data_IF_614256718249
#
_entry.id   IF_614256718249
#
_cell.length_a   1.000
_cell.length_b   1.000
_cell.length_c   1.000
_cell.angle_alpha   90.00
_cell.angle_beta   90.00
_cell.angle_gamma   90.00
#
_symmetry.space_group_name_H-M   'P 1'
#
loop_
_entity.id
_entity.type
_entity.pdbx_description
1 polymer ?
#
# COMPACT_ATOMS: atom_id res chain seq x y z
N UNK A 1 0.96 12.13 19.86
CA UNK A 1 -0.45 12.30 19.36
C UNK A 1 -0.69 10.76 18.59
N UNK A 2 0.09 10.88 17.30
CA UNK A 2 0.04 9.65 16.70
C UNK A 2 1.35 8.71 16.96
N UNK A 3 0.91 7.22 17.45
CA UNK A 3 2.11 6.45 17.39
C UNK A 3 2.34 5.32 16.41
N UNK A 4 1.18 4.88 15.69
CA UNK A 4 1.69 4.21 14.27
C UNK A 4 0.61 4.69 13.56
N UNK A 5 1.39 4.91 12.15
CA UNK A 5 0.61 5.01 11.11
C UNK A 5 0.45 4.38 9.81
N UNK A 6 -0.30 4.00 9.44
CA UNK A 6 0.05 2.83 8.46
C UNK A 6 -0.51 3.82 6.98
N UNK A 7 0.01 3.34 5.93
CA UNK A 7 0.00 4.26 4.84
C UNK A 7 0.22 2.60 3.71
N UNK A 8 -1.04 2.92 2.30
CA UNK A 8 -0.99 1.79 1.45
C UNK A 8 -0.43 2.57 0.01
N UNK A 9 0.63 1.64 -0.47
CA UNK A 9 0.84 2.28 -1.97
C UNK A 9 0.63 0.86 -2.36
N UNK A 10 0.81 1.41 -3.70
CA UNK A 10 0.83 0.42 -5.46
C UNK A 10 1.93 0.74 -6.16
N UNK A 11 3.02 1.54 -5.59
CA UNK A 11 3.83 1.81 -6.42
C UNK A 11 4.06 3.15 -7.06
N UNK A 12 2.77 2.97 -7.38
CA UNK A 12 2.50 4.42 -8.27
C UNK A 12 2.40 5.94 -7.79
N UNK A 13 2.96 6.54 -8.97
CA UNK A 13 3.09 7.99 -8.06
C UNK A 13 2.51 8.64 -7.55
N UNK A 14 1.33 8.33 -7.54
CA UNK A 14 0.05 8.99 -6.65
C UNK A 14 0.57 8.30 -5.43
N UNK A 15 0.36 6.83 -5.16
CA UNK A 15 0.85 6.37 -4.19
C UNK A 15 2.03 6.80 -3.05
N UNK A 16 3.24 7.27 -3.96
CA UNK A 16 4.64 7.74 -3.45
C UNK A 16 4.29 9.01 -2.94
N UNK A 17 3.30 9.74 -3.59
CA UNK A 17 2.86 10.93 -2.46
C UNK A 17 2.60 11.00 -1.07
N UNK A 18 1.16 9.63 -1.23
CA UNK A 18 1.00 9.47 0.07
C UNK A 18 1.96 8.71 1.25
N UNK A 19 2.85 8.21 0.37
CA UNK A 19 3.58 7.57 1.79
C UNK A 19 4.54 8.81 1.83
N UNK A 20 4.73 9.89 1.19
CA UNK A 20 5.35 10.95 1.62
C UNK A 20 5.03 11.86 2.78
N UNK A 21 3.91 12.03 2.52
CA UNK A 21 3.08 12.66 3.63
C UNK A 21 2.98 12.03 4.73
N UNK A 22 2.93 10.25 4.66
CA UNK A 22 3.10 9.94 5.91
C UNK A 22 4.23 9.43 6.20
N UNK A 23 5.64 9.74 5.81
CA UNK A 23 6.61 9.58 6.35
C UNK A 23 6.84 10.56 7.04
N UNK A 24 6.45 12.16 6.69
CA UNK A 24 6.45 13.63 7.10
C UNK A 24 5.65 13.99 8.32
N UNK A 25 4.70 12.38 8.41
CA UNK A 25 3.83 12.94 9.53
C UNK A 25 4.30 12.12 10.62
N UNK A 26 5.17 11.05 10.49
CA UNK A 26 5.55 9.97 11.04
C UNK A 26 6.45 10.76 11.43
N UNK A 27 7.87 11.08 11.34
CA UNK A 27 8.76 12.17 11.53
C UNK A 27 8.56 13.22 12.33
N UNK A 28 7.47 14.12 12.24
CA UNK A 28 6.87 15.39 12.94
C UNK A 28 6.47 14.35 14.23
N UNK A 29 5.53 13.63 14.49
CA UNK A 29 4.89 12.93 15.55
C UNK A 29 6.04 11.84 16.46
N UNK A 30 6.97 11.57 15.81
CA UNK A 30 7.39 10.44 16.58
C UNK A 30 7.11 9.37 16.65
N UNK A 31 5.98 9.14 15.32
CA UNK A 31 5.50 7.91 15.20
C UNK A 31 6.08 6.30 14.50
N UNK A 32 5.99 5.75 14.47
CA UNK A 32 6.09 4.41 13.58
C UNK A 32 5.41 4.31 11.94
N UNK A 33 5.90 3.95 11.10
CA UNK A 33 4.75 3.77 9.98
C UNK A 33 5.16 2.51 9.51
N UNK A 34 3.61 1.95 9.44
CA UNK A 34 3.34 0.27 8.86
C UNK A 34 2.87 0.89 7.42
N UNK A 35 3.75 0.62 5.90
CA UNK A 35 3.41 0.49 4.70
C UNK A 35 2.88 -0.52 4.03
N UNK A 36 1.63 -0.31 3.36
CA UNK A 36 1.17 -2.16 2.74
C UNK A 36 0.89 -1.56 1.61
N UNK A 37 1.13 -3.37 0.82
CA UNK A 37 0.86 -3.25 -0.47
C UNK A 37 0.00 -4.33 -0.35
N UNK A 38 -1.16 -4.37 -1.30
CA UNK A 38 -1.43 -5.67 -1.92
C UNK A 38 -1.07 -6.59 -2.82
N UNK A 39 -1.66 -8.05 -3.21
CA UNK A 39 -1.23 -8.58 -4.08
C UNK A 39 -2.91 -8.94 -4.25
N UNK A 40 -3.28 -9.88 -5.68
CA UNK A 40 -4.30 -10.72 -5.96
C UNK A 40 -3.41 -12.01 -6.47
N UNK A 41 -3.22 -13.03 -5.63
CA UNK A 41 -3.31 -14.36 -6.52
C UNK A 41 -3.21 -14.71 -7.90
N UNK A 42 -2.34 -15.09 -8.61
CA UNK A 42 -2.42 -15.92 -10.08
C UNK A 42 -3.56 -17.12 -9.67
N UNK A 43 -4.81 -17.12 -10.09
CA UNK A 43 -5.53 -18.31 -10.10
C UNK A 43 -4.57 -19.27 -11.16
N UNK A 44 -4.75 -20.62 -10.17
CA UNK A 44 -3.85 -22.02 -10.74
C UNK A 44 -3.84 -22.75 -12.38
N UNK A 45 -5.15 -22.06 -12.84
CA UNK A 45 -5.45 -22.50 -14.40
C UNK A 45 -4.81 -21.33 -14.91
N UNK A 46 -4.65 -19.86 -14.96
CA UNK A 46 -4.14 -18.99 -15.34
C UNK A 46 -2.52 -18.83 -15.15
N UNK A 47 -2.04 -19.51 -14.74
CA UNK A 47 -0.92 -19.49 -14.54
C UNK A 47 -0.20 -21.03 -15.03
N UNK A 48 -1.04 -22.47 -15.58
CA UNK A 48 -0.71 -22.64 -16.05
C UNK A 48 -0.83 -22.75 -17.80
N UNK A 49 -1.48 -22.12 -17.96
CA UNK A 49 -1.91 -21.32 -19.28
C UNK A 49 -0.66 -19.75 -19.41
N UNK A 50 -0.47 -19.33 -18.81
CA UNK A 50 0.86 -18.70 -18.56
C UNK A 50 2.51 -19.29 -18.89
N UNK A 51 2.20 -20.08 -18.13
CA UNK A 51 3.23 -21.12 -18.19
C UNK A 51 3.67 -21.87 -19.40
N UNK A 52 2.16 -22.35 -19.83
CA UNK A 52 3.11 -22.31 -21.33
C UNK A 52 2.91 -21.80 -22.84
N UNK A 53 2.39 -20.49 -22.40
CA UNK A 53 2.58 -19.55 -23.53
C UNK A 53 4.02 -19.11 -23.50
N UNK A 54 4.78 -18.72 -22.30
CA UNK A 54 5.98 -18.40 -21.70
C UNK A 54 7.26 -19.40 -21.77
N UNK A 55 8.79 -19.22 -22.34
CA UNK A 55 9.54 -19.49 -22.29
C UNK A 55 10.13 -19.60 -20.62
N UNK A 56 10.34 -20.89 -20.42
CA UNK A 56 10.73 -21.18 -19.06
C UNK A 56 11.64 -19.99 -18.25
N UNK A 57 12.74 -19.44 -18.87
CA UNK A 57 13.78 -18.37 -18.37
C UNK A 57 12.54 -17.31 -17.84
N UNK A 58 11.28 -16.80 -18.84
CA UNK A 58 9.85 -15.80 -18.32
C UNK A 58 9.13 -16.08 -17.86
N UNK A 59 9.18 -17.51 -17.49
CA UNK A 59 7.95 -17.77 -16.46
C UNK A 59 8.98 -17.90 -15.21
N UNK A 60 10.13 -17.50 -15.07
CA UNK A 60 10.64 -17.28 -13.53
C UNK A 60 10.45 -15.92 -13.47
N UNK A 61 9.88 -15.11 -13.98
CA UNK A 61 9.42 -13.14 -13.29
C UNK A 61 9.06 -13.42 -12.82
N UNK A 62 9.11 -11.96 -12.06
CA UNK A 62 8.74 -11.99 -11.11
C UNK A 62 7.01 -12.21 -10.70
N UNK A 63 6.64 -12.39 -9.74
CA UNK A 63 5.29 -13.21 -9.74
C UNK A 63 4.12 -11.66 -8.56
N UNK A 64 3.20 -11.58 -8.71
CA UNK A 64 2.58 -10.26 -8.04
C UNK A 64 2.95 -10.22 -6.03
N UNK A 65 3.34 -11.08 -5.92
CA UNK A 65 3.76 -11.11 -4.43
C UNK A 65 5.48 -10.48 -4.40
N UNK A 66 6.40 -10.80 -5.30
CA UNK A 66 7.81 -10.37 -5.64
C UNK A 66 7.45 -8.67 -6.05
N UNK A 67 6.38 -8.41 -7.01
CA UNK A 67 6.07 -7.35 -7.34
C UNK A 67 6.17 -5.95 -6.31
N UNK A 68 5.24 -6.64 -5.37
CA UNK A 68 4.98 -6.10 -4.33
C UNK A 68 5.90 -6.17 -3.29
N UNK A 69 6.96 -7.01 -2.97
CA UNK A 69 8.16 -6.63 -2.35
C UNK A 69 8.84 -6.11 -2.63
N UNK A 70 9.23 -5.66 -4.05
CA UNK A 70 10.06 -4.69 -4.75
C UNK A 70 9.68 -3.19 -4.55
N UNK A 71 8.18 -2.86 -4.63
CA UNK A 71 7.42 -1.64 -4.48
C UNK A 71 7.76 -1.21 -2.79
N UNK A 72 7.08 -2.51 -1.83
CA UNK A 72 7.68 -2.09 -0.52
C UNK A 72 9.13 -1.57 -0.06
N UNK A 73 10.20 -2.58 -0.82
CA UNK A 73 11.34 -2.16 -0.48
C UNK A 73 12.00 -0.70 -0.58
N UNK A 74 11.63 -0.28 -1.61
CA UNK A 74 11.81 1.20 -2.11
C UNK A 74 11.47 2.11 -1.67
N UNK A 75 9.34 1.50 -1.16
CA UNK A 75 9.11 2.97 -0.20
C UNK A 75 9.74 3.01 1.34
N UNK A 76 9.95 1.65 1.51
CA UNK A 76 10.73 1.67 3.17
C UNK A 76 12.09 2.35 3.01
N UNK A 77 12.87 2.03 2.18
CA UNK A 77 14.06 2.71 2.08
C UNK A 77 13.87 4.31 1.94
N UNK A 78 13.19 5.07 0.81
CA UNK A 78 12.79 6.47 0.98
C UNK A 78 12.77 7.04 2.43
N UNK A 79 11.71 6.42 3.22
CA UNK A 79 10.97 6.32 4.54
C UNK A 79 11.98 6.64 5.65
N UNK A 80 12.70 5.36 5.34
CA UNK A 80 13.82 5.30 6.70
C UNK A 80 14.90 6.14 6.54
N UNK A 81 15.65 6.73 5.25
CA UNK A 81 16.29 8.10 5.16
C UNK A 81 16.03 8.80 6.26
N UNK A 82 14.94 9.27 6.30
CA UNK A 82 13.78 10.23 7.14
C UNK A 82 14.09 9.76 8.68
N UNK A 83 14.36 8.71 9.38
CA UNK A 83 14.74 8.45 10.44
C UNK A 83 14.01 8.13 10.87
N UNK A 84 12.83 7.00 10.57
CA UNK A 84 11.89 7.10 10.55
C UNK A 84 11.58 5.52 10.70
N UNK A 85 10.89 4.81 11.63
CA UNK A 85 10.65 3.45 11.95
C UNK A 85 9.98 2.82 10.92
N UNK A 86 10.33 1.77 9.89
CA UNK A 86 9.36 1.34 8.99
C UNK A 86 9.15 0.25 9.14
N UNK A 87 7.70 -0.47 9.03
CA UNK A 87 7.91 -1.88 8.65
C UNK A 87 6.89 -1.90 7.33
N UNK A 88 6.85 -2.95 6.83
CA UNK A 88 6.43 -3.23 5.41
C UNK A 88 5.44 -4.68 5.12
N UNK A 89 4.72 -4.64 4.64
CA UNK A 89 3.24 -5.56 4.64
C UNK A 89 2.94 -5.89 4.08
N UNK A 90 3.16 -6.94 2.99
CA UNK A 90 2.89 -7.88 1.46
C UNK A 90 1.20 -8.33 2.02
N UNK A 91 0.49 -7.61 1.51
CA UNK A 91 -0.83 -8.86 1.75
C UNK A 91 -1.49 -9.32 0.50
N UNK A 92 -2.33 -10.42 0.90
CA UNK A 92 -2.95 -10.68 -0.27
C UNK A 92 -3.98 -10.76 -0.49
N UNK A 93 -5.18 -9.96 -1.07
CA UNK A 93 -6.15 -9.61 -1.58
C UNK A 93 -6.80 -7.74 -2.21
N UNK A 94 -7.50 -7.76 -1.66
CA UNK A 94 -8.53 -6.54 -1.73
C UNK A 94 -7.16 -5.15 -1.14
N UNK A 95 -6.68 -4.30 -1.59
CA UNK A 95 -6.05 -3.02 -1.36
C UNK A 95 -6.69 -2.72 -0.18
N UNK A 96 -8.13 -1.91 0.52
CA UNK A 96 -8.58 -1.64 1.28
C UNK A 96 -8.35 -2.71 2.13
N UNK A 97 -9.65 -3.65 1.97
CA UNK A 97 -9.08 -4.65 2.83
C UNK A 97 -7.73 -4.77 4.04
N UNK A 98 -7.13 -5.22 2.71
CA UNK A 98 -5.33 -5.04 3.51
C UNK A 98 -5.02 -4.14 4.21
N UNK A 99 -5.44 -2.63 3.88
CA UNK A 99 -5.06 -1.52 4.93
C UNK A 99 -5.69 -1.82 5.89
N UNK A 100 -6.81 -2.29 6.14
CA UNK A 100 -7.69 -2.08 7.08
C UNK A 100 -7.36 -2.99 8.03
N UNK A 101 -7.10 -4.68 7.73
CA UNK A 101 -6.50 -5.74 8.62
C UNK A 101 -5.34 -5.05 9.46
N UNK A 102 -3.95 -4.17 8.23
CA UNK A 102 -3.30 -4.21 8.84
C UNK A 102 -3.31 -2.97 10.14
N UNK A 103 -4.12 -2.12 10.09
CA UNK A 103 -4.21 -1.09 11.09
C UNK A 103 -5.15 -1.58 12.11
N UNK A 104 -5.77 -2.56 12.09
CA UNK A 104 -6.66 -3.35 13.44
C UNK A 104 -5.66 -3.97 14.11
N UNK A 105 -4.68 -4.87 13.52
CA UNK A 105 -3.76 -6.13 13.98
C UNK A 105 -2.75 -5.35 14.86
N UNK A 106 -2.25 -3.39 14.19
CA UNK A 106 -1.07 -3.16 14.85
C UNK A 106 -1.94 -1.99 15.85
N UNK A 107 -3.30 -1.47 15.86
CA UNK A 107 -3.62 -0.63 16.56
C UNK A 107 -3.32 0.91 16.06
N UNK A 108 -3.05 0.91 14.65
CA UNK A 108 -3.04 2.15 14.02
C UNK A 108 -4.18 3.57 14.39
N UNK A 109 -3.31 4.80 14.77
CA UNK A 109 -4.14 5.57 15.22
C UNK A 109 -4.35 6.69 13.99
N UNK A 110 -3.41 6.44 12.76
CA UNK A 110 -4.06 7.22 11.54
C UNK A 110 -3.83 6.18 10.29
N UNK A 111 -4.48 5.77 9.47
CA UNK A 111 -4.53 5.76 8.13
C UNK A 111 -4.22 6.97 7.18
N UNK A 112 -2.96 6.65 6.01
CA UNK A 112 -2.96 7.51 4.97
C UNK A 112 -3.46 6.87 4.03
N UNK A 113 -4.02 7.60 2.34
CA UNK A 113 -4.40 6.87 1.23
C UNK A 113 -4.40 8.14 0.51
N UNK A 114 -4.14 7.74 -0.81
CA UNK A 114 -4.47 8.94 -1.79
C UNK A 114 -5.88 9.13 -2.03
N UNK A 115 -6.39 10.02 -2.68
CA UNK A 115 -7.58 10.60 -3.00
C UNK A 115 -8.09 9.63 -4.11
N UNK A 116 -6.93 9.39 -4.73
CA UNK A 116 -7.40 8.60 -5.98
C UNK A 116 -6.88 6.75 -5.23
N UNK A 117 -7.68 5.88 -5.87
CA UNK A 117 -7.41 4.85 -5.67
C UNK A 117 -6.64 4.15 -6.43
N UNK A 118 -6.15 2.79 -5.84
CA UNK A 118 -4.73 2.10 -7.19
C UNK A 118 -5.35 1.92 -8.35
N UNK A 119 -6.65 2.30 -8.78
CA UNK A 119 -6.90 2.07 -10.01
C UNK A 119 -7.58 3.20 -11.00
N UNK A 120 -7.00 4.35 -11.27
CA UNK A 120 -7.31 5.64 -12.04
C UNK A 120 -8.81 6.07 -11.91
N UNK A 121 -9.39 6.22 -10.25
CA UNK A 121 -10.90 6.61 -10.45
C UNK A 121 -10.83 8.29 -11.26
N UNK A 122 -12.21 8.39 -11.83
CA UNK A 122 -12.12 9.90 -12.27
C UNK A 122 -12.43 10.89 -11.23
N UNK A 123 -11.05 12.23 -11.85
CA UNK A 123 -10.75 13.39 -11.34
C UNK A 123 -11.36 14.01 -9.99
N UNK A 124 -12.61 13.33 -10.56
CA UNK A 124 -13.52 14.60 -9.01
C UNK A 124 -14.79 14.01 -8.01
N UNK A 125 -14.21 12.38 -8.42
CA UNK A 125 -14.56 11.38 -7.29
C UNK A 125 -13.24 10.55 -6.74
N UNK A 126 -13.34 9.97 -5.21
CA UNK A 126 -13.06 9.98 -4.38
C UNK A 126 -12.70 8.18 -5.28
N UNK A 127 -11.17 7.74 -4.90
CA UNK A 127 -11.56 6.45 -5.86
C UNK A 127 -11.79 5.03 -4.60
N UNK A 128 -12.29 3.67 -4.92
CA UNK A 128 -12.15 2.79 -4.21
C UNK A 128 -11.89 2.54 -2.82
N UNK A 129 -10.48 2.50 -2.85
CA UNK A 129 -9.84 2.26 -1.94
C UNK A 129 -10.02 3.30 -0.95
N UNK A 130 -9.58 4.24 -0.89
CA UNK A 130 -10.05 5.84 -0.14
C UNK A 130 -11.57 5.94 0.11
N UNK A 131 -12.28 5.48 -0.43
CA UNK A 131 -13.45 5.32 0.34
C UNK A 131 -13.75 4.04 0.72
N UNK A 132 -13.46 3.19 0.62
CA UNK A 132 -13.81 1.93 1.50
C UNK A 132 -12.88 1.98 2.77
N UNK A 133 -12.00 2.51 2.40
CA UNK A 133 -10.76 2.57 3.82
C UNK A 133 -11.34 3.80 5.30
N UNK A 134 -12.19 5.08 4.37
CA UNK A 134 -12.91 6.06 5.20
C UNK A 134 -14.37 5.54 5.80
N UNK A 135 -14.87 4.29 5.70
CA UNK A 135 -16.31 4.34 5.82
C UNK A 135 -15.45 2.92 6.72
N UNK A 136 -14.81 2.83 6.84
CA UNK A 136 -14.13 1.51 7.69
C UNK A 136 -13.16 1.49 8.55
N UNK A 137 -12.47 2.33 8.42
CA UNK A 137 -11.28 2.61 9.24
C UNK A 137 -11.06 2.24 10.93
N UNK A 138 -11.07 1.87 11.74
CA UNK A 138 -10.14 1.42 12.75
C UNK A 138 -10.37 3.34 14.00
N UNK A 139 -10.05 3.97 13.25
CA UNK A 139 -8.98 5.28 13.31
C UNK A 139 -9.33 6.49 12.82
N UNK A 140 -8.63 7.18 12.76
CA UNK A 140 -8.76 8.60 12.04
C UNK A 140 -7.83 8.34 10.51
N UNK A 141 -8.44 9.17 9.59
CA UNK A 141 -8.01 8.87 7.72
C UNK A 141 -7.68 10.02 7.56
N UNK A 142 -6.11 9.89 6.78
CA UNK A 142 -5.54 11.05 6.20
C UNK A 142 -6.13 10.87 4.76
N UNK A 143 -6.68 11.44 3.95
CA UNK A 143 -6.96 11.71 2.51
C UNK A 143 -5.92 12.64 1.90
N UNK A 144 -4.84 12.03 0.74
CA UNK A 144 -3.64 12.93 0.94
C UNK A 144 -4.24 13.04 -0.66
N UNK A 145 -4.23 14.76 -1.03
CA UNK A 145 -5.02 14.81 -2.61
C UNK A 145 -3.42 14.93 -3.58
N UNK A 146 -3.80 13.76 -4.25
CA UNK A 146 -2.65 13.50 -5.34
C UNK A 146 -2.88 14.16 -6.10
N UNK A 147 -3.90 14.38 -6.92
CA UNK A 147 -4.13 15.26 -8.34
C UNK A 147 -4.57 16.58 -8.20
#
# INVERSE_FOLDING_TARGET
MFKRIVVGTDGSETARKAVSHATQLAKATGAALDIVSAYEPVPSERLRDEQQQVPGDVAHGVGPREDVNTELDSASGDASQGGVKVTTHAREGDPADAILDVAEEIGADLIVVGNKGMTGARRFLLGSVPNKVSHHAPCGVYIVRTT
#
